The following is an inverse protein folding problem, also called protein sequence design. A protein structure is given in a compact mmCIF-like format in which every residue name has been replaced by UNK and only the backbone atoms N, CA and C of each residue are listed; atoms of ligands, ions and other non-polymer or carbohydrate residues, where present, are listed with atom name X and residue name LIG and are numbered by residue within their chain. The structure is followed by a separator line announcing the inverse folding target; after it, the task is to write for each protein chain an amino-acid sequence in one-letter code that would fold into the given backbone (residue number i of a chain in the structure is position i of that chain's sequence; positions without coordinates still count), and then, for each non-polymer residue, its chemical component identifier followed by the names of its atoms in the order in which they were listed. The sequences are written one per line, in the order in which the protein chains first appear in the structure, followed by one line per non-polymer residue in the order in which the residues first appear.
data_IF_439130827763
#
_entry.id   IF_439130827763
#
_cell.length_a   1.000
_cell.length_b   1.000
_cell.length_c   1.000
_cell.angle_alpha   90.00
_cell.angle_beta   90.00
_cell.angle_gamma   90.00
#
_symmetry.space_group_name_H-M   'P 1'
#
loop_
_entity.id
_entity.type
_entity.pdbx_description
1 polymer ?
#
# COMPACT_ATOMS: atom_id res chain seq x y z
N UNK A 1 -10.09 19.87 -4.56
CA UNK A 1 -11.49 19.32 -4.65
C UNK A 1 -11.34 17.73 -3.60
N UNK A 2 -12.07 17.99 -2.45
CA UNK A 2 -11.90 16.77 -1.81
C UNK A 2 -12.31 15.58 -2.19
N UNK A 3 -12.01 14.36 -2.07
CA UNK A 3 -12.06 13.35 -2.78
C UNK A 3 -13.46 12.71 -2.15
N UNK A 4 -13.79 13.27 -0.96
CA UNK A 4 -15.25 12.52 -0.59
C UNK A 4 -16.27 14.12 -1.42
N UNK A 5 -16.08 14.69 -1.94
CA UNK A 5 -16.90 15.87 -2.69
C UNK A 5 -17.99 15.26 -3.44
N UNK A 6 -16.95 14.75 -4.23
CA UNK A 6 -17.27 14.14 -5.87
C UNK A 6 -17.47 12.50 -5.60
N UNK A 7 -17.14 11.62 -4.77
CA UNK A 7 -17.14 10.34 -4.39
C UNK A 7 -17.58 10.04 -3.14
N UNK A 8 -19.11 9.96 -2.74
CA UNK A 8 -19.89 10.08 -1.44
C UNK A 8 -19.43 8.42 -0.81
N UNK A 9 -18.89 8.50 0.65
CA UNK A 9 -18.29 7.83 0.91
C UNK A 9 -19.67 6.53 1.25
N UNK A 10 -19.20 5.05 1.13
CA UNK A 10 -20.10 3.90 1.26
C UNK A 10 -20.29 3.17 2.50
N UNK A 11 -21.44 2.79 2.98
CA UNK A 11 -21.32 2.03 3.76
C UNK A 11 -21.50 0.76 3.26
N UNK A 12 -20.24 -0.27 4.45
CA UNK A 12 -19.87 -1.32 3.76
C UNK A 12 -20.10 -2.51 4.83
N UNK A 13 -20.63 -2.99 4.99
CA UNK A 13 -20.34 -4.17 6.30
C UNK A 13 -19.34 -5.52 6.05
N UNK A 14 -18.83 -5.26 6.66
CA UNK A 14 -17.16 -6.39 6.66
C UNK A 14 -17.25 -7.87 8.24
N UNK A 15 -17.10 -8.83 7.47
CA UNK A 15 -16.75 -9.56 8.55
C UNK A 15 -15.48 -9.46 9.49
N UNK A 16 -15.24 -9.28 10.69
CA UNK A 16 -14.29 -9.07 11.20
C UNK A 16 -13.56 -10.14 11.73
N UNK A 17 -12.27 -10.02 11.03
CA UNK A 17 -11.22 -11.01 12.38
C UNK A 17 -11.22 -12.21 11.89
N UNK A 18 -12.92 -13.25 12.12
CA UNK A 18 -12.26 -14.81 11.64
C UNK A 18 -14.23 -15.10 11.24
N UNK A 19 -14.33 -15.48 9.88
CA UNK A 19 -15.40 -15.69 8.99
C UNK A 19 -15.96 -16.69 9.97
N UNK A 20 -15.60 -17.47 10.53
CA UNK A 20 -16.10 -18.84 11.45
C UNK A 20 -17.88 -18.51 12.34
N UNK A 21 -18.44 -19.42 12.74
CA UNK A 21 -19.42 -19.15 13.64
C UNK A 21 -18.25 -18.85 15.06
N UNK A 22 -18.72 -18.52 15.87
CA UNK A 22 -18.72 -18.04 16.80
C UNK A 22 -19.15 -19.01 17.98
N UNK A 23 -18.29 -19.66 18.39
CA UNK A 23 -18.60 -21.01 19.34
C UNK A 23 -18.64 -19.99 21.20
N UNK A 24 -17.98 -19.18 21.57
CA UNK A 24 -18.43 -18.09 22.71
C UNK A 24 -18.57 -16.80 22.77
N UNK A 25 -19.76 -16.25 23.82
CA UNK A 25 -19.79 -14.80 23.67
C UNK A 25 -18.67 -13.49 23.36
N UNK A 26 -17.72 -14.04 23.96
CA UNK A 26 -16.43 -13.21 23.37
C UNK A 26 -15.97 -13.40 22.44
N UNK A 27 -16.24 -14.54 21.57
CA UNK A 27 -15.62 -14.54 19.90
C UNK A 27 -16.84 -14.18 19.21
N UNK A 28 -18.18 -14.43 19.31
CA UNK A 28 -19.69 -13.34 19.23
C UNK A 28 -19.50 -11.57 19.29
N UNK A 29 -18.73 -11.37 20.66
CA UNK A 29 -18.47 -9.96 20.54
C UNK A 29 -17.31 -9.18 19.57
N UNK A 30 -16.24 -9.93 19.42
CA UNK A 30 -15.02 -9.57 18.53
C UNK A 30 -15.50 -9.50 17.35
N UNK A 31 -16.04 -11.05 17.13
CA UNK A 31 -15.96 -11.48 15.19
C UNK A 31 -17.36 -10.90 14.57
N UNK A 32 -18.22 -9.87 15.73
CA UNK A 32 -19.16 -9.47 14.92
C UNK A 32 -19.05 -8.25 13.98
N UNK A 33 -20.22 -8.48 12.71
CA UNK A 33 -20.02 -7.93 11.03
C UNK A 33 -19.79 -6.32 12.09
N UNK A 34 -19.26 -5.31 11.51
CA UNK A 34 -19.04 -4.09 11.41
C UNK A 34 -19.07 -3.38 9.95
N UNK A 35 -19.77 -2.06 10.16
CA UNK A 35 -20.67 -1.32 8.97
C UNK A 35 -19.25 -0.22 9.52
N UNK A 36 -18.66 0.34 8.09
CA UNK A 36 -17.77 1.23 8.24
C UNK A 36 -18.25 2.20 6.69
N UNK A 37 -17.96 3.29 6.93
CA UNK A 37 -18.09 4.37 5.42
C UNK A 37 -16.91 4.32 4.68
N UNK A 38 -16.59 3.44 3.63
CA UNK A 38 -15.27 3.28 2.78
C UNK A 38 -15.48 4.77 1.72
N UNK A 39 -14.25 5.37 1.73
CA UNK A 39 -13.68 6.50 0.63
C UNK A 39 -13.55 5.33 -0.91
N UNK A 40 -13.43 4.10 -0.46
CA UNK A 40 -12.55 3.80 -2.06
C UNK A 40 -13.79 2.23 -1.55
N UNK A 41 -13.95 2.36 -3.22
CA UNK A 41 -14.93 1.07 -3.03
C UNK A 41 -14.64 0.71 -4.51
N UNK A 42 -14.67 -0.85 -4.72
CA UNK A 42 -14.63 -1.43 -6.26
C UNK A 42 -16.32 -1.23 -6.98
N UNK A 43 -16.33 -1.55 -8.31
CA UNK A 43 -17.51 -0.98 -9.00
C UNK A 43 -18.66 -2.04 -8.42
N UNK A 44 -18.66 -2.51 -7.71
CA UNK A 44 -20.08 -3.13 -6.96
C UNK A 44 -19.90 -2.85 -5.80
N UNK A 45 -19.60 -1.37 -5.39
CA UNK A 45 -19.86 -0.74 -4.06
C UNK A 45 -19.57 -1.58 -2.96
N UNK A 46 -18.48 -2.24 -2.94
CA UNK A 46 -18.06 -3.60 -2.01
C UNK A 46 -16.58 -3.07 -1.61
N UNK A 47 -16.12 -3.40 -0.61
CA UNK A 47 -14.49 -2.95 0.01
C UNK A 47 -14.01 -3.84 -1.48
N UNK A 48 -12.73 -3.42 -1.58
CA UNK A 48 -11.47 -3.47 -2.99
C UNK A 48 -11.06 -4.92 -2.61
N UNK A 49 -11.26 -6.20 -3.39
CA UNK A 49 -10.97 -7.02 -3.40
C UNK A 49 -9.76 -7.21 -4.00
N UNK A 50 -8.71 -7.64 -3.60
CA UNK A 50 -7.12 -7.61 -3.96
C UNK A 50 -6.67 -7.84 -5.36
N UNK A 51 -7.74 -8.96 -5.67
CA UNK A 51 -7.23 -9.83 -7.16
C UNK A 51 -7.71 -9.48 -8.01
N UNK A 52 -9.14 -8.88 -7.86
CA UNK A 52 -9.49 -7.59 -8.61
C UNK A 52 -8.64 -6.41 -9.11
N UNK A 53 -8.37 -5.59 -8.13
CA UNK A 53 -7.80 -4.58 -8.43
C UNK A 53 -6.44 -4.51 -9.12
N UNK A 54 -5.74 -5.80 -8.42
CA UNK A 54 -4.57 -6.12 -9.30
C UNK A 54 -4.77 -6.49 -10.59
N UNK A 55 -5.72 -7.04 -11.06
CA UNK A 55 -6.07 -7.60 -12.54
C UNK A 55 -6.69 -6.43 -13.24
N UNK A 56 -7.29 -6.02 -13.13
CA UNK A 56 -8.07 -5.03 -13.61
C UNK A 56 -7.98 -3.78 -13.41
N UNK A 57 -7.35 -3.43 -12.42
CA UNK A 57 -7.27 -1.73 -12.29
C UNK A 57 -5.59 -1.49 -12.25
N UNK A 58 -4.58 -2.28 -11.53
CA UNK A 58 -3.28 -1.91 -10.95
C UNK A 58 -2.17 -2.57 -12.45
N UNK A 59 -2.66 -3.94 -12.98
CA UNK A 59 -1.90 -4.38 -14.64
C UNK A 59 -2.51 -3.72 -15.68
N UNK A 60 -3.62 -2.97 -15.87
CA UNK A 60 -3.75 -2.19 -16.81
C UNK A 60 -2.82 -1.01 -16.81
N UNK A 61 -2.96 -0.08 -15.47
CA UNK A 61 -2.46 0.99 -15.12
C UNK A 61 -0.85 0.89 -15.63
N UNK A 62 -0.10 -0.08 -15.28
CA UNK A 62 1.25 -0.45 -15.63
C UNK A 62 1.99 -0.73 -17.08
N UNK A 63 0.89 -1.21 -17.73
CA UNK A 63 0.80 -1.34 -19.34
C UNK A 63 0.73 -0.27 -20.14
N UNK A 64 -0.27 0.42 -19.57
CA UNK A 64 -0.94 2.13 -19.95
C UNK A 64 0.61 2.46 -19.83
N UNK A 65 0.93 2.58 -18.86
CA UNK A 65 2.68 3.59 -18.19
C UNK A 65 3.66 2.40 -19.32
N UNK A 66 3.50 1.58 -19.38
CA UNK A 66 4.47 0.97 -20.56
C UNK A 66 5.47 0.13 -19.02
N UNK A 67 5.22 0.47 -18.41
CA UNK A 67 6.42 -0.30 -16.82
C UNK A 67 6.01 -1.83 -17.19
N UNK A 68 4.87 -2.75 -17.62
CA UNK A 68 4.64 -4.08 -18.26
C UNK A 68 4.01 -3.96 -19.86
N UNK A 69 4.75 -5.56 -20.34
CA UNK A 69 4.01 -5.53 -21.63
C UNK A 69 2.60 -5.43 -21.18
N UNK A 70 1.31 -5.43 -22.58
CA UNK A 70 0.46 -5.19 -22.45
C UNK A 70 -0.51 -6.43 -22.12
N UNK A 71 -1.22 -6.87 -22.02
CA UNK A 71 -2.03 -7.72 -21.95
C UNK A 71 -2.27 -8.64 -23.23
N UNK A 72 -1.95 -9.95 -22.67
CA UNK A 72 -1.51 -11.22 -23.90
C UNK A 72 -3.20 -11.11 -24.00
N UNK A 73 -3.89 -11.52 -25.06
CA UNK A 73 -5.17 -11.18 -26.16
C UNK A 73 -5.10 -12.56 -26.52
N UNK A 74 -3.86 -13.83 -26.55
CA UNK A 74 -3.37 -15.00 -27.10
C UNK A 74 -4.52 -16.14 -26.38
N UNK A 75 -4.95 -15.50 -25.01
CA UNK A 75 -5.52 -16.37 -24.33
C UNK A 75 -7.26 -17.47 -24.51
N UNK A 76 -7.20 -18.02 -25.24
CA UNK A 76 -8.84 -18.40 -25.44
C UNK A 76 -9.52 -19.06 -24.17
N UNK A 77 -9.09 -19.06 -22.93
CA UNK A 77 -9.75 -19.07 -22.01
C UNK A 77 -10.67 -18.28 -20.74
N UNK A 78 -10.41 -17.36 -21.59
CA UNK A 78 -11.28 -15.51 -21.04
C UNK A 78 -10.68 -15.54 -19.78
N UNK A 79 -9.10 -15.77 -19.43
CA UNK A 79 -8.38 -15.80 -17.87
C UNK A 79 -7.17 -14.68 -18.42
N UNK A 80 -7.32 -13.61 -17.96
CA UNK A 80 -5.98 -12.68 -17.88
C UNK A 80 -5.00 -13.07 -17.02
N UNK A 81 -4.26 -13.03 -18.50
CA UNK A 81 -2.97 -13.59 -18.16
C UNK A 81 -1.57 -12.83 -17.97
N UNK A 82 -1.00 -11.90 -17.02
CA UNK A 82 -0.40 -11.03 -17.26
C UNK A 82 1.15 -11.25 -16.87
N UNK A 83 2.29 -10.85 -17.60
CA UNK A 83 3.40 -11.23 -17.03
C UNK A 83 3.77 -11.15 -15.94
N UNK A 84 5.13 -12.21 -15.12
CA UNK A 84 5.13 -12.04 -13.91
C UNK A 84 5.97 -10.80 -13.57
N UNK A 85 5.33 -9.62 -12.95
CA UNK A 85 6.08 -8.55 -12.54
C UNK A 85 6.00 -8.23 -10.76
N UNK A 86 6.22 -8.86 -10.02
CA UNK A 86 6.04 -9.37 -8.34
C UNK A 86 6.95 -7.68 -8.17
N UNK A 87 7.90 -7.44 -8.54
CA UNK A 87 8.75 -5.82 -8.28
C UNK A 87 7.80 -4.74 -8.72
N UNK A 88 6.70 -4.92 -9.92
CA UNK A 88 5.91 -4.01 -10.18
C UNK A 88 4.37 -3.89 -9.29
N UNK A 89 4.65 -4.81 -8.68
CA UNK A 89 3.28 -4.78 -7.91
C UNK A 89 2.77 -3.28 -6.83
N UNK A 90 1.67 -3.60 -6.17
CA UNK A 90 1.03 -2.29 -6.10
C UNK A 90 1.79 -1.98 -4.36
N UNK A 91 2.85 -3.00 -3.73
CA UNK A 91 3.23 -2.48 -2.55
C UNK A 91 4.20 -1.45 -3.00
N UNK A 92 5.12 -1.78 -4.16
CA UNK A 92 6.34 -0.99 -5.00
C UNK A 92 5.91 0.51 -4.41
N UNK A 93 4.51 0.80 -4.37
CA UNK A 93 4.53 2.63 -3.87
C UNK A 93 4.74 2.67 -2.19
N UNK A 94 4.26 2.22 -2.00
CA UNK A 94 4.89 2.29 -0.59
C UNK A 94 6.47 2.27 -0.28
N UNK A 95 7.04 1.25 -0.83
CA UNK A 95 8.47 1.15 -0.90
C UNK A 95 9.13 2.41 -1.61
N UNK A 96 8.39 3.07 -3.07
CA UNK A 96 8.71 4.73 -3.12
C UNK A 96 8.94 5.36 -2.02
N UNK A 97 7.41 5.77 -1.73
CA UNK A 97 7.05 6.29 -0.55
C UNK A 97 8.53 6.65 0.35
N UNK A 98 8.80 5.58 1.20
CA UNK A 98 9.48 5.41 2.00
C UNK A 98 11.08 5.86 1.40
N UNK A 99 11.29 5.38 0.22
CA UNK A 99 12.59 5.35 -0.21
C UNK A 99 13.03 7.51 -0.19
N UNK A 100 11.84 7.85 -1.27
CA UNK A 100 11.67 9.50 -1.15
C UNK A 100 11.70 10.30 0.10
N UNK A 101 11.30 9.30 1.08
CA UNK A 101 11.03 10.13 2.51
C UNK A 101 12.59 10.20 3.16
N UNK A 102 13.08 9.04 3.03
CA UNK A 102 14.53 9.28 3.49
C UNK A 102 15.73 9.84 2.87
N UNK A 103 15.21 10.21 1.12
CA UNK A 103 16.25 10.59 0.53
C UNK A 103 15.90 12.60 0.84
N UNK A 104 14.61 12.57 1.42
CA UNK A 104 14.66 14.01 2.00
C UNK A 104 15.27 14.33 2.68
N UNK A 105 15.65 13.13 4.28
CA UNK A 105 16.37 13.64 5.13
C UNK A 105 15.34 13.14 6.18
N UNK A 106 14.33 12.99 6.00
CA UNK A 106 13.11 12.66 7.26
C UNK A 106 13.16 11.27 7.86
N UNK A 107 13.42 11.14 9.33
CA UNK A 107 13.01 10.75 10.64
C UNK A 107 12.67 9.31 10.06
N UNK A 108 13.85 7.83 10.44
CA UNK A 108 13.55 7.03 10.50
C UNK A 108 11.98 6.83 11.56
N UNK A 109 12.01 7.06 12.53
CA UNK A 109 11.46 7.08 13.44
C UNK A 109 9.97 7.78 12.76
N UNK A 110 10.18 8.83 12.68
CA UNK A 110 8.68 9.35 11.83
C UNK A 110 8.40 8.26 10.82
N UNK A 111 8.73 8.27 9.85
CA UNK A 111 8.54 7.16 8.74
C UNK A 111 8.16 5.90 9.17
N UNK A 112 8.73 4.98 10.03
CA UNK A 112 8.50 4.03 10.82
C UNK A 112 6.99 3.99 11.63
N UNK A 113 6.44 5.22 12.19
CA UNK A 113 4.81 5.47 12.51
C UNK A 113 3.91 6.04 11.69
N UNK A 114 4.49 6.48 10.19
CA UNK A 114 3.23 6.85 9.31
C UNK A 114 3.46 5.12 8.60
N UNK A 115 4.29 4.59 8.60
CA UNK A 115 4.19 3.02 7.99
C UNK A 115 3.54 2.17 8.73
N UNK A 116 3.22 2.61 9.86
CA UNK A 116 2.93 1.84 11.71
C UNK A 116 3.82 0.26 11.14
N UNK A 117 4.91 0.15 11.39
CA UNK A 117 6.17 -0.67 11.62
C UNK A 117 6.06 -0.48 13.50
N UNK A 118 6.42 -1.47 14.09
CA UNK A 118 6.03 -1.29 15.69
C UNK A 118 7.23 -1.26 16.38
N UNK A 119 8.76 -1.91 14.98
CA UNK A 119 9.95 -1.36 15.58
C UNK A 119 10.67 -0.73 14.57
N UNK A 120 11.08 0.20 14.56
CA UNK A 120 12.22 1.32 13.61
C UNK A 120 13.17 0.86 12.99
N UNK A 121 13.83 -0.40 13.90
CA UNK A 121 14.72 -0.82 13.27
C UNK A 121 14.63 -2.36 12.10
N UNK A 122 13.33 -2.41 12.33
CA UNK A 122 12.65 -3.16 10.30
C UNK A 122 12.68 -1.93 9.55
N UNK A 123 12.18 -0.54 9.78
CA UNK A 123 12.09 0.30 8.40
C UNK A 123 13.68 0.32 8.21
N UNK A 124 14.60 1.24 8.91
CA UNK A 124 16.26 0.80 9.48
C UNK A 124 16.79 -0.64 8.01
N UNK A 125 16.33 -1.50 8.54
CA UNK A 125 16.71 -2.62 7.42
C UNK A 125 16.22 -2.62 6.05
N UNK A 126 14.67 -2.37 6.22
CA UNK A 126 14.54 -2.38 5.06
C UNK A 126 14.79 -1.77 3.93
N UNK A 127 14.83 -0.50 4.26
CA UNK A 127 15.34 0.77 3.73
C UNK A 127 16.77 1.36 3.63
N UNK A 128 17.89 1.15 4.53
CA UNK A 128 19.53 1.60 4.42
C UNK A 128 19.71 0.95 3.02
N UNK A 129 19.15 0.78 2.06
CA UNK A 129 19.93 0.72 0.83
C UNK A 129 19.48 2.14 0.23
N UNK A 130 18.78 2.57 0.34
CA UNK A 130 18.56 3.72 -0.05
C UNK A 130 18.67 5.22 0.95
N UNK A 131 19.75 4.89 1.71
CA UNK A 131 21.09 6.32 2.44
C UNK A 131 21.91 6.22 1.88
N UNK A 132 22.30 6.39 0.54
CA UNK A 132 23.88 6.62 -0.22
C UNK A 132 24.25 8.07 0.42
N UNK A 133 23.65 8.89 0.72
CA UNK A 133 24.45 10.19 0.72
C UNK A 133 24.63 10.47 2.54
N UNK A 134 23.75 9.57 3.55
CA UNK A 134 23.55 10.02 4.43
C UNK A 134 24.82 10.75 5.78
N UNK A 135 25.91 9.84 5.06
CA UNK A 135 27.30 10.36 5.82
C UNK A 135 27.31 11.80 4.72
N UNK A 136 27.56 12.45 4.18
CA UNK A 136 27.63 13.50 3.50
C UNK A 136 26.93 14.18 4.18
N UNK A 137 25.67 14.72 4.06
CA UNK A 137 24.66 15.56 5.03
C UNK A 137 25.12 15.59 6.27
N UNK A 138 25.13 14.40 6.86
CA UNK A 138 25.85 15.03 8.83
C UNK A 138 27.41 15.71 8.40
N UNK A 139 28.42 15.12 8.06
CA UNK A 139 29.35 16.16 7.78
C UNK A 139 28.99 17.92 7.35
N UNK A 140 28.03 18.16 6.21
CA UNK A 140 28.12 19.24 6.18
C UNK A 140 27.02 20.28 6.87
N UNK A 141 26.29 19.38 7.68
CA UNK A 141 25.26 19.91 9.18
C UNK A 141 26.25 20.53 10.36
N UNK A 142 27.54 19.24 10.25
CA UNK A 142 28.56 20.11 11.52
C UNK A 142 29.03 21.02 10.57
N UNK A 143 30.07 21.07 9.56
CA UNK A 143 30.42 22.28 9.23
C UNK A 143 29.69 23.37 9.14
N UNK A 144 28.30 23.26 8.81
CA UNK A 144 28.23 24.58 8.95
C UNK A 144 27.32 25.61 10.72
N UNK A 145 27.71 24.84 11.55
CA UNK A 145 27.66 25.07 12.69
C UNK A 145 29.15 25.64 13.27
N UNK A 146 29.87 25.42 12.59
CA UNK A 146 31.66 25.86 12.67
C UNK A 146 31.87 26.50 12.28
N UNK A 147 31.03 26.85 10.91
CA UNK A 147 31.12 28.60 9.78
C UNK A 147 31.18 29.37 10.34
#
# INVERSE_FOLDING_TARGET
MAHPEEFAPVPVTLPWDDPTPSETPVEAKHRRPRTYSLLVTGRERKAVNRNYFNSYVWKPALAAASVIAPLDAGNTDGARVWEPSREHGFHALRHFFASEELEAGESIVSLARWLGHSDPGFTLRKYSHFLPRAGARGSAAIDAIFA
#
